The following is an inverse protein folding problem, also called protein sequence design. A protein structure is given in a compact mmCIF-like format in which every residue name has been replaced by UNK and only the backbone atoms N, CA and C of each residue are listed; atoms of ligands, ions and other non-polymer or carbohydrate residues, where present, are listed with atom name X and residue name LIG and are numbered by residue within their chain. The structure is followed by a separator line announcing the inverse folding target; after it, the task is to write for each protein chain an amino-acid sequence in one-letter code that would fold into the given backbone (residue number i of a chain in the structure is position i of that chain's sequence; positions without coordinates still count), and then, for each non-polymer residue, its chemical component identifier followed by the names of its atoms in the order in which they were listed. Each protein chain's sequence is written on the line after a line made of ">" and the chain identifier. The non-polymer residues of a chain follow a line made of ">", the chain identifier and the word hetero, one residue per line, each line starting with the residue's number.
data_IF_815888368150
#
_entry.id   IF_815888368150
#
_cell.length_a   1.000
_cell.length_b   1.000
_cell.length_c   1.000
_cell.angle_alpha   90.00
_cell.angle_beta   90.00
_cell.angle_gamma   90.00
#
_symmetry.space_group_name_H-M   'P 1'
#
loop_
_entity.id
_entity.type
_entity.pdbx_description
1 polymer ?
#
# COMPACT_ATOMS: atom_id res chain seq x y z
N UNK A 1 33.44 21.56 -5.49
CA UNK A 1 33.19 20.33 -5.26
C UNK A 1 32.77 20.02 -3.92
N UNK A 2 32.95 21.29 -2.73
CA UNK A 2 31.87 21.70 -1.58
C UNK A 2 30.07 21.62 -2.24
N UNK A 3 29.85 22.61 -3.32
CA UNK A 3 28.90 22.97 -3.84
C UNK A 3 28.28 21.84 -4.17
N UNK A 4 28.78 21.03 -4.98
CA UNK A 4 28.47 19.92 -6.01
C UNK A 4 27.47 19.17 -4.55
N UNK A 5 28.03 19.06 -4.03
CA UNK A 5 27.78 17.88 -2.42
C UNK A 5 26.90 18.41 -2.15
N UNK A 6 26.68 19.54 -1.54
CA UNK A 6 25.32 20.34 -0.80
C UNK A 6 24.48 20.14 -1.90
N UNK A 7 24.67 20.24 -3.31
CA UNK A 7 23.36 20.36 -3.78
C UNK A 7 23.06 18.28 -4.09
N UNK A 8 23.66 17.54 -4.20
CA UNK A 8 23.43 15.97 -4.05
C UNK A 8 22.40 15.55 -2.80
N UNK A 9 23.23 16.48 -1.75
CA UNK A 9 22.43 16.02 -0.26
C UNK A 9 21.40 16.46 -0.11
N UNK A 10 21.04 17.86 -0.71
CA UNK A 10 19.62 18.73 -0.62
C UNK A 10 18.86 18.01 -1.63
N UNK A 11 19.50 17.12 -2.98
CA UNK A 11 18.34 16.18 -3.62
C UNK A 11 17.88 15.41 -2.99
N UNK A 12 18.91 14.48 -2.11
CA UNK A 12 18.44 13.08 -2.11
C UNK A 12 17.37 13.44 -0.59
N UNK A 13 17.76 14.64 -0.07
CA UNK A 13 16.72 15.19 1.20
C UNK A 13 15.51 14.99 0.43
N UNK A 14 15.02 16.23 -0.51
CA UNK A 14 14.10 16.41 -1.31
C UNK A 14 13.38 15.12 -2.01
N UNK A 15 14.14 13.87 -2.76
CA UNK A 15 13.53 12.74 -2.73
C UNK A 15 12.58 12.21 -1.86
N UNK A 16 13.68 12.22 -0.64
CA UNK A 16 13.25 11.33 0.49
C UNK A 16 12.10 11.80 0.73
N UNK A 17 11.88 13.20 1.37
CA UNK A 17 10.63 13.65 1.45
C UNK A 17 9.43 13.49 0.36
N UNK A 18 9.24 13.51 -0.64
CA UNK A 18 8.67 13.28 -1.49
C UNK A 18 7.88 12.17 -1.36
N UNK A 19 9.09 10.83 -1.06
CA UNK A 19 8.21 9.38 -1.03
C UNK A 19 7.91 9.41 0.13
N UNK A 20 8.13 10.07 1.44
CA UNK A 20 7.90 10.00 2.37
C UNK A 20 5.96 10.80 2.25
N UNK A 21 5.98 11.67 1.90
CA UNK A 21 4.74 12.00 1.71
C UNK A 21 3.95 11.11 0.80
N UNK A 22 3.91 10.78 -0.35
CA UNK A 22 3.69 10.10 -1.23
C UNK A 22 2.72 9.00 0.03
N UNK A 23 4.42 8.20 0.61
CA UNK A 23 3.97 6.83 1.31
C UNK A 23 2.39 6.97 2.16
N UNK A 24 2.32 8.20 2.84
CA UNK A 24 1.71 8.42 4.16
C UNK A 24 -0.04 8.90 3.03
N UNK A 25 0.33 9.64 2.06
CA UNK A 25 -1.57 10.22 0.98
C UNK A 25 -1.72 8.81 0.55
N UNK A 26 -1.05 8.21 0.20
CA UNK A 26 -1.32 6.50 -0.90
C UNK A 26 -2.70 6.26 -0.37
N UNK A 27 -3.46 6.22 -1.26
CA UNK A 27 -4.83 5.02 -1.06
C UNK A 27 -4.87 3.84 -0.58
N UNK A 28 -3.04 3.58 -0.81
CA UNK A 28 -2.89 1.97 0.01
C UNK A 28 -2.39 1.84 1.48
N UNK A 29 -2.66 3.41 1.82
CA UNK A 29 -1.77 3.70 3.12
C UNK A 29 -2.91 3.14 4.73
N UNK A 30 -2.63 1.97 5.45
CA UNK A 30 -3.17 1.45 6.11
C UNK A 30 -4.27 2.17 7.00
N UNK A 31 -5.18 1.82 6.91
CA UNK A 31 -6.53 2.15 7.85
C UNK A 31 -5.94 1.91 9.97
N UNK A 32 -5.31 2.64 10.46
CA UNK A 32 -5.25 2.49 11.89
C UNK A 32 -5.68 3.17 12.56
N UNK A 33 -6.16 2.73 14.10
CA UNK A 33 -6.59 3.70 14.97
C UNK A 33 -6.47 3.06 16.44
N UNK A 34 -7.33 3.99 17.32
CA UNK A 34 -7.24 3.06 19.20
C UNK A 34 -8.71 3.67 19.23
N UNK A 35 -9.68 2.97 20.11
CA UNK A 35 -10.96 3.27 20.59
C UNK A 35 -10.50 2.71 22.20
N UNK A 36 -11.12 3.84 22.61
CA UNK A 36 -11.43 3.32 24.66
C UNK A 36 -12.52 2.81 24.66
N UNK A 37 -12.84 1.04 24.87
CA UNK A 37 -13.79 0.60 25.32
C UNK A 37 -13.96 0.52 27.08
N UNK A 38 -14.54 1.17 27.76
CA UNK A 38 -14.46 1.27 29.13
C UNK A 38 -13.06 1.10 30.01
N UNK A 39 -12.31 2.14 29.07
CA UNK A 39 -11.05 3.12 29.74
C UNK A 39 -9.60 2.12 29.04
N UNK A 40 -9.98 0.64 28.89
CA UNK A 40 -9.10 0.03 28.49
C UNK A 40 -9.24 -0.08 26.60
N UNK A 41 -7.87 0.07 25.65
CA UNK A 41 -7.42 0.33 24.41
C UNK A 41 -7.70 -0.86 23.49
N UNK A 42 -8.10 -0.69 22.45
CA UNK A 42 -8.40 -1.44 21.27
C UNK A 42 -8.00 -0.77 20.28
N UNK A 43 -6.80 -0.98 19.87
CA UNK A 43 -5.55 -0.55 18.78
C UNK A 43 -5.77 -1.69 17.32
N UNK A 44 -6.18 -1.33 16.26
CA UNK A 44 -6.49 -1.76 15.33
C UNK A 44 -5.62 -1.64 13.75
N UNK A 45 -5.08 -2.18 13.29
CA UNK A 45 -4.00 -1.55 11.94
C UNK A 45 -4.71 -2.81 10.68
N UNK A 46 -5.61 -2.19 10.21
CA UNK A 46 -6.32 -2.74 9.08
C UNK A 46 -5.09 -2.36 7.48
N UNK A 47 -4.65 -3.19 6.46
CA UNK A 47 -4.33 -2.92 5.35
C UNK A 47 -5.15 -2.89 4.54
N UNK A 48 -5.12 -2.25 3.58
CA UNK A 48 -6.11 -1.65 2.32
C UNK A 48 -5.45 -2.45 1.22
N UNK A 49 -4.26 -2.78 0.90
CA UNK A 49 -4.25 -3.74 -0.03
C UNK A 49 -3.04 -5.10 1.01
N UNK A 50 -3.02 -5.88 -0.02
CA UNK A 50 -2.59 -7.23 0.26
C UNK A 50 -2.05 -8.23 -0.59
N UNK A 51 -0.95 -8.10 -0.48
CA UNK A 51 0.13 -8.84 -1.90
C UNK A 51 0.92 -10.19 -1.52
N UNK A 52 0.23 -10.49 -0.20
CA UNK A 52 1.02 -12.35 -0.34
C UNK A 52 0.23 -13.32 -0.54
N UNK A 53 0.87 -14.18 -0.58
CA UNK A 53 0.55 -15.80 -0.90
C UNK A 53 -0.77 -16.37 0.14
N UNK A 54 -0.74 -15.46 1.18
CA UNK A 54 -1.42 -16.51 2.15
C UNK A 54 -2.64 -15.96 2.90
N UNK A 55 -3.41 -16.46 3.35
CA UNK A 55 -4.87 -15.80 4.28
C UNK A 55 -4.51 -14.67 4.95
N UNK A 56 -5.39 -13.51 4.41
CA UNK A 56 -5.28 -12.42 5.13
C UNK A 56 -5.35 -12.61 7.01
N UNK A 57 -4.21 -12.29 8.06
CA UNK A 57 -4.41 -12.14 8.62
C UNK A 57 -5.16 -11.07 9.39
N UNK A 58 -6.04 -10.37 10.12
CA UNK A 58 -6.26 -9.66 10.21
C UNK A 58 -6.33 -9.62 11.83
N UNK A 59 -5.79 -8.83 12.36
CA UNK A 59 -5.19 -8.48 14.14
C UNK A 59 -5.67 -7.33 14.98
N UNK A 60 -6.02 -7.23 16.00
CA UNK A 60 -6.40 -6.37 17.17
C UNK A 60 -5.71 -6.62 17.79
N UNK A 61 -5.55 -5.70 18.70
CA UNK A 61 -4.75 -5.86 20.01
C UNK A 61 -5.52 -4.87 21.42
N UNK A 62 -5.96 -5.65 22.25
CA UNK A 62 -6.96 -5.47 23.18
C UNK A 62 -6.47 -6.03 24.65
N UNK A 63 -6.49 -5.11 25.65
CA UNK A 63 -6.35 -5.62 26.69
C UNK A 63 -7.34 -5.75 27.30
N UNK A 64 -8.60 -6.21 26.87
CA UNK A 64 -10.00 -6.69 27.63
C UNK A 64 -9.70 -8.50 26.65
N UNK A 65 -9.99 -9.62 27.78
CA UNK A 65 -10.26 -10.99 27.54
C UNK A 65 -11.61 -11.48 27.24
N UNK A 66 -12.30 -10.38 27.58
CA UNK A 66 -13.62 -11.44 27.37
C UNK A 66 -13.90 -10.66 26.29
N UNK A 67 -13.45 -9.70 25.34
CA UNK A 67 -13.97 -9.11 24.23
C UNK A 67 -14.55 -9.88 22.94
N UNK A 68 -15.47 -10.11 22.28
CA UNK A 68 -15.94 -11.05 21.63
C UNK A 68 -15.94 -9.60 20.36
N UNK A 69 -15.65 -10.48 19.01
CA UNK A 69 -15.40 -9.54 17.78
C UNK A 69 -16.37 -10.68 16.68
N UNK A 70 -16.42 -9.78 15.65
CA UNK A 70 -17.05 -10.85 14.74
C UNK A 70 -16.74 -10.14 13.35
N UNK A 71 -16.27 -10.13 12.46
CA UNK A 71 -16.49 -9.82 11.13
C UNK A 71 -17.26 -9.91 10.41
N UNK A 72 -17.71 -8.87 9.02
CA UNK A 72 -18.79 -9.18 8.18
C UNK A 72 -17.84 -8.61 7.42
N UNK A 73 -17.71 -9.68 6.06
CA UNK A 73 -17.28 -9.22 4.93
C UNK A 73 -17.94 -9.93 3.75
N UNK A 74 -17.70 -9.38 2.65
CA UNK A 74 -18.04 -9.71 1.14
C UNK A 74 -16.93 -9.13 0.04
N UNK A 75 -17.16 -10.06 -1.13
CA UNK A 75 -16.94 -9.71 -2.43
C UNK A 75 -17.46 -8.34 -2.96
N UNK A 76 -16.70 -7.27 -2.72
CA UNK A 76 -16.96 -6.18 -3.75
C UNK A 76 -17.46 -6.17 -5.49
N UNK A 77 -18.69 -5.56 -5.21
CA UNK A 77 -19.41 -5.34 -6.73
C UNK A 77 -20.07 -7.23 -7.11
N UNK A 78 -20.25 -8.29 -6.19
CA UNK A 78 -20.63 -9.55 -6.08
C UNK A 78 -21.81 -9.18 -5.46
N UNK A 79 -22.84 -10.14 -5.42
CA UNK A 79 -24.69 -10.32 -5.03
C UNK A 79 -24.53 -10.56 -4.04
N UNK A 80 -23.05 -11.12 -3.27
CA UNK A 80 -23.32 -12.20 -2.35
C UNK A 80 -23.55 -12.19 -1.17
N UNK A 81 -24.10 -13.02 -0.51
CA UNK A 81 -24.28 -12.74 0.94
C UNK A 81 -22.93 -11.92 2.18
N UNK A 82 -23.50 -11.63 2.60
CA UNK A 82 -22.29 -11.70 3.86
C UNK A 82 -21.56 -12.50 4.72
N UNK A 83 -20.79 -13.06 4.63
CA UNK A 83 -19.75 -13.76 5.29
C UNK A 83 -19.85 -13.26 6.54
N UNK A 84 -19.72 -14.26 7.62
CA UNK A 84 -19.62 -13.92 9.14
C UNK A 84 -18.69 -14.93 9.74
N UNK A 85 -17.59 -14.21 10.11
CA UNK A 85 -16.79 -15.06 10.90
C UNK A 85 -16.51 -14.01 12.02
N UNK A 86 -16.55 -15.16 13.46
CA UNK A 86 -15.80 -15.21 14.59
C UNK A 86 -14.21 -14.82 15.36
N UNK A 87 -13.95 -13.50 15.48
CA UNK A 87 -12.41 -13.07 16.06
C UNK A 87 -12.06 -14.17 17.20
N UNK A 88 -10.69 -14.70 17.00
CA UNK A 88 -10.53 -15.60 18.13
C UNK A 88 -9.30 -14.85 19.03
N UNK A 89 -10.01 -14.63 20.12
CA UNK A 89 -9.08 -14.45 21.29
C UNK A 89 -7.73 -15.20 21.65
N UNK A 90 -5.93 -14.43 21.49
CA UNK A 90 -5.34 -15.25 22.07
C UNK A 90 -4.26 -14.23 22.12
N UNK A 91 -3.93 -14.26 23.71
CA UNK A 91 -2.77 -13.31 23.80
C UNK A 91 -2.76 -11.82 23.81
N UNK A 92 -3.69 -11.30 24.17
CA UNK A 92 -3.94 -9.95 24.27
C UNK A 92 -4.10 -8.92 22.82
N UNK A 93 -4.62 -10.31 21.97
CA UNK A 93 -5.28 -10.17 20.28
C UNK A 93 -6.13 -10.86 20.38
N UNK A 94 -7.06 -10.37 19.14
CA UNK A 94 -8.00 -10.85 18.58
C UNK A 94 -7.99 -10.98 17.06
N UNK A 95 -8.08 -12.02 16.71
CA UNK A 95 -7.22 -12.47 15.27
C UNK A 95 -8.56 -13.12 14.86
N UNK A 96 -8.09 -12.42 13.06
CA UNK A 96 -9.68 -13.54 12.15
C UNK A 96 -8.92 -14.30 10.82
N UNK A 97 -9.03 -14.20 10.40
CA UNK A 97 -7.99 -15.03 9.09
C UNK A 97 -8.96 -14.94 8.05
N UNK A 98 -9.09 -14.25 6.56
CA UNK A 98 -10.24 -14.49 5.88
C UNK A 98 -9.11 -14.88 4.70
N UNK A 99 -9.86 -15.72 4.07
CA UNK A 99 -9.53 -16.75 3.07
C UNK A 99 -8.67 -16.24 1.94
N UNK A 100 -7.67 -16.10 1.04
CA UNK A 100 -7.39 -15.79 0.29
C UNK A 100 -8.01 -15.58 -1.42
N UNK A 101 -7.93 -14.26 -1.38
CA UNK A 101 -8.95 -14.21 -2.80
C UNK A 101 -8.38 -14.19 -4.41
N UNK A 102 -8.72 -14.16 -4.98
CA UNK A 102 -8.41 -14.26 -6.89
C UNK A 102 -7.21 -12.71 -6.66
N UNK A 103 -6.35 -12.31 -7.46
CA UNK A 103 -5.83 -10.95 -7.99
C UNK A 103 -6.97 -10.12 -8.41
N UNK A 104 -6.63 -8.76 -8.46
CA UNK A 104 -7.82 -7.50 -8.91
C UNK A 104 -9.11 -7.77 -7.79
N UNK A 105 -9.15 -8.70 -7.10
CA UNK A 105 -10.76 -8.44 -5.68
C UNK A 105 -10.44 -7.39 -4.70
N UNK A 106 -11.66 -6.86 -4.74
CA UNK A 106 -11.94 -6.19 -3.01
C UNK A 106 -12.75 -7.14 -2.52
N UNK A 107 -12.41 -6.80 -1.72
CA UNK A 107 -13.53 -7.45 -0.46
C UNK A 107 -13.70 -6.19 0.54
N UNK A 108 -15.26 -5.93 1.06
CA UNK A 108 -15.60 -5.01 1.90
C UNK A 108 -15.68 -5.70 2.96
N UNK A 109 -15.25 -5.01 4.33
CA UNK A 109 -15.60 -5.81 5.52
C UNK A 109 -15.90 -4.47 6.70
N UNK A 110 -16.74 -5.28 7.57
CA UNK A 110 -16.96 -4.44 8.92
C UNK A 110 -16.60 -5.35 10.25
N UNK A 111 -16.05 -4.79 10.92
CA UNK A 111 -16.02 -5.67 12.11
C UNK A 111 -16.67 -4.55 13.48
N UNK A 112 -17.51 -5.78 14.10
CA UNK A 112 -18.37 -5.88 15.43
C UNK A 112 -17.75 -6.04 16.47
N UNK A 113 -17.25 -5.52 17.63
CA UNK A 113 -17.18 -5.62 18.79
C UNK A 113 -18.34 -5.75 19.45
N UNK A 114 -18.28 -7.13 20.75
CA UNK A 114 -19.39 -7.01 21.52
C UNK A 114 -18.71 -7.26 22.81
N UNK A 115 -18.75 -6.09 23.55
CA UNK A 115 -18.75 -5.90 25.57
C UNK A 115 -19.48 -5.49 26.15
N UNK A 116 -20.07 -6.53 27.07
CA UNK A 116 -21.13 -6.63 27.91
C UNK A 116 -22.18 -5.89 27.31
N UNK A 117 -22.69 -6.37 26.81
CA UNK A 117 -23.92 -6.08 26.06
C UNK A 117 -23.86 -4.96 24.91
N UNK A 118 -22.73 -3.86 24.86
CA UNK A 118 -22.70 -2.98 24.06
C UNK A 118 -22.17 -3.08 22.50
N UNK A 119 -22.21 -2.67 21.83
CA UNK A 119 -21.80 -3.17 20.56
C UNK A 119 -20.78 -1.94 20.09
N UNK A 120 -19.92 -2.27 19.50
CA UNK A 120 -18.93 -1.46 19.16
C UNK A 120 -18.47 -1.74 17.77
N UNK A 121 -18.72 -0.18 16.75
CA UNK A 121 -18.15 -1.05 15.21
C UNK A 121 -16.67 0.25 14.51
N UNK A 122 -15.84 -1.21 13.98
CA UNK A 122 -15.05 -0.56 14.04
C UNK A 122 -14.70 -1.13 12.29
N UNK A 123 -14.21 0.21 11.51
CA UNK A 123 -14.37 1.67 12.10
C UNK A 123 -15.78 2.14 12.00
N UNK A 124 -15.87 3.45 12.92
CA UNK A 124 -17.14 3.81 14.00
C UNK A 124 -18.46 4.03 12.79
N UNK A 125 -18.12 4.42 11.36
CA UNK A 125 -19.01 4.70 10.35
C UNK A 125 -18.67 4.13 8.80
N UNK A 126 -17.92 3.54 8.54
CA UNK A 126 -17.37 3.22 7.06
C UNK A 126 -17.32 1.69 6.98
N UNK A 127 -17.98 1.12 5.99
CA UNK A 127 -16.68 -0.26 5.39
C UNK A 127 -15.54 0.38 5.06
N UNK A 128 -14.73 -0.77 5.57
CA UNK A 128 -12.87 -0.79 4.95
C UNK A 128 -13.16 -1.88 3.96
N UNK A 129 -12.46 -1.42 2.71
CA UNK A 129 -11.52 -2.37 1.73
C UNK A 129 -10.73 -2.55 1.60
N UNK A 130 -10.08 -3.73 1.44
CA UNK A 130 -8.97 -4.53 1.16
C UNK A 130 -8.83 -5.26 -0.21
N UNK A 131 -8.12 -4.48 -1.08
CA UNK A 131 -7.39 -4.80 -2.46
C UNK A 131 -6.40 -6.53 -2.65
N UNK A 132 -6.67 -7.23 -2.99
CA UNK A 132 -5.93 -8.64 -2.90
C UNK A 132 -5.01 -8.68 -4.27
N UNK A 133 -3.58 -8.13 -3.96
CA UNK A 133 -2.83 -8.11 -5.86
C UNK A 133 -2.62 -9.37 -5.46
N UNK A 134 -1.90 -9.72 -6.76
CA UNK A 134 -0.69 -11.00 -6.95
C UNK A 134 0.20 -10.82 -6.64
N UNK A 135 1.32 -11.72 -5.85
CA UNK A 135 2.64 -11.44 -5.44
C UNK A 135 3.34 -10.94 -6.40
N UNK A 136 3.83 -9.88 -5.84
CA UNK A 136 5.28 -9.52 -7.26
C UNK A 136 6.37 -9.89 -6.30
N UNK A 137 7.28 -10.31 -7.91
CA UNK A 137 8.60 -11.21 -7.11
C UNK A 137 9.90 -9.64 -6.55
N UNK A 138 9.94 -9.58 -5.32
CA UNK A 138 11.10 -8.67 -4.95
C UNK A 138 12.20 -8.36 -5.92
N UNK A 139 12.67 -8.94 -6.59
CA UNK A 139 13.65 -8.31 -8.05
C UNK A 139 12.68 -7.45 -8.53
N UNK A 140 11.91 -7.26 -8.92
CA UNK A 140 10.99 -6.35 -10.09
C UNK A 140 10.40 -5.40 -8.88
N UNK A 141 10.25 -5.23 -7.72
CA UNK A 141 9.99 -4.33 -6.92
C UNK A 141 11.15 -3.65 -6.52
N UNK A 142 12.25 -4.21 -6.18
CA UNK A 142 13.26 -3.39 -6.63
C UNK A 142 14.09 -2.88 -7.46
N UNK A 143 13.88 -3.69 -8.40
CA UNK A 143 14.15 -2.74 -9.80
C UNK A 143 13.28 -1.27 -10.09
N UNK A 144 12.25 -1.70 -9.89
CA UNK A 144 11.37 -0.71 -10.21
C UNK A 144 10.79 0.84 -9.25
N UNK A 145 11.55 -0.02 -7.83
CA UNK A 145 11.27 1.45 -6.90
C UNK A 145 12.57 2.36 -7.21
N UNK A 146 13.76 1.52 -7.48
CA UNK A 146 15.59 1.71 -8.00
C UNK A 146 14.77 2.50 -8.96
N UNK A 147 14.58 3.00 -9.67
CA UNK A 147 14.50 3.24 -11.08
C UNK A 147 13.92 4.47 -10.80
N UNK A 148 13.14 4.22 -10.21
CA UNK A 148 12.00 5.39 -9.90
C UNK A 148 12.34 6.84 -8.93
N UNK A 149 12.88 5.67 -7.66
CA UNK A 149 13.87 6.46 -6.94
C UNK A 149 14.98 7.54 -7.53
N UNK A 150 15.86 6.90 -8.42
CA UNK A 150 16.93 7.62 -8.81
C UNK A 150 16.46 8.71 -10.01
N UNK A 151 15.42 8.26 -10.84
CA UNK A 151 14.81 9.56 -11.60
C UNK A 151 14.23 10.31 -10.76
N UNK A 152 13.72 10.35 -9.54
CA UNK A 152 13.23 11.81 -9.09
C UNK A 152 14.87 12.58 -8.34
N UNK A 153 15.61 11.57 -7.77
CA UNK A 153 16.94 12.27 -7.57
C UNK A 153 17.20 12.97 -8.73
N UNK A 154 17.56 12.65 -10.12
CA UNK A 154 18.30 12.93 -10.80
C UNK A 154 17.51 14.18 -11.17
N UNK A 155 15.98 14.09 -11.46
CA UNK A 155 15.13 14.90 -11.68
C UNK A 155 15.42 16.83 -11.13
N UNK A 156 15.37 16.09 -9.58
CA UNK A 156 15.45 17.42 -8.31
C UNK A 156 16.91 17.91 -8.75
N UNK A 157 18.04 17.06 -9.32
CA UNK A 157 19.57 17.18 -9.26
C UNK A 157 19.39 18.00 -10.19
N UNK A 158 19.16 17.96 -11.61
CA UNK A 158 18.93 18.66 -12.76
C UNK A 158 18.08 19.71 -12.43
N UNK A 159 17.50 20.07 -11.45
CA UNK A 159 16.55 21.24 -11.03
C UNK A 159 17.87 22.23 -10.82
N UNK A 160 17.68 21.76 -9.24
CA UNK A 160 19.11 22.12 -8.44
C UNK A 160 20.82 22.90 -9.47
N UNK A 161 20.63 22.21 -10.63
CA UNK A 161 21.86 22.94 -11.00
C UNK A 161 21.22 24.22 -11.72
N UNK A 162 20.66 24.48 -11.69
CA UNK A 162 20.07 26.05 -11.78
C UNK A 162 20.96 27.12 -10.72
N UNK A 163 21.55 26.55 -9.50
CA UNK A 163 22.21 27.09 -8.51
C UNK A 163 24.05 26.72 -8.59
N UNK A 164 24.19 26.26 -10.01
CA UNK A 164 25.93 25.69 -9.90
C UNK A 164 25.80 26.74 -11.20
N UNK A 165 27.60 26.74 -10.73
CA UNK A 165 28.03 27.70 -11.97
C UNK A 165 28.63 27.44 -13.53
N UNK A 166 28.84 26.41 -13.41
CA UNK A 166 28.57 25.28 -14.51
C UNK A 166 27.79 24.14 -14.53
N UNK A 167 26.70 24.54 -14.86
CA UNK A 167 25.26 23.56 -14.87
C UNK A 167 25.58 22.17 -15.94
N UNK A 168 25.36 21.41 -15.78
CA UNK A 168 25.38 20.36 -16.09
C UNK A 168 24.11 19.60 -16.61
N UNK A 169 23.36 20.51 -17.15
CA UNK A 169 21.30 20.53 -17.17
C UNK A 169 21.09 18.98 -18.18
N UNK A 170 21.96 19.80 -19.06
CA UNK A 170 21.61 18.65 -20.36
C UNK A 170 21.78 16.93 -19.89
N UNK A 171 23.21 16.73 -19.44
CA UNK A 171 23.51 15.03 -18.84
C UNK A 171 22.53 14.79 -17.96
N UNK A 172 22.04 15.42 -16.93
CA UNK A 172 21.03 14.89 -15.93
C UNK A 172 19.70 15.01 -16.85
N UNK A 173 18.90 15.88 -17.69
CA UNK A 173 18.18 16.00 -17.77
C UNK A 173 17.88 14.25 -18.58
N UNK A 174 18.75 13.97 -19.29
CA UNK A 174 18.92 12.81 -20.31
C UNK A 174 18.71 11.64 -19.78
N UNK A 175 19.83 11.33 -18.40
CA UNK A 175 19.14 10.43 -17.44
C UNK A 175 18.29 10.23 -16.83
N UNK A 176 17.87 11.29 -16.29
CA UNK A 176 16.35 11.77 -16.02
C UNK A 176 15.37 10.65 -16.82
N UNK A 177 15.62 11.24 -17.93
CA UNK A 177 14.17 10.74 -19.07
C UNK A 177 14.91 9.30 -19.37
N UNK A 178 16.04 8.58 -19.48
CA UNK A 178 15.98 7.13 -19.62
C UNK A 178 15.60 6.18 -18.35
N UNK A 179 15.83 7.23 -17.39
CA UNK A 179 15.06 6.69 -15.93
C UNK A 179 13.87 6.53 -15.96
N UNK A 180 12.99 7.70 -15.81
CA UNK A 180 11.74 7.31 -16.26
C UNK A 180 10.97 6.67 -17.38
N UNK A 181 11.52 6.75 -18.44
CA UNK A 181 11.23 6.18 -19.53
C UNK A 181 11.00 4.40 -19.57
N UNK A 182 12.45 3.92 -18.84
CA UNK A 182 12.94 2.62 -18.33
C UNK A 182 11.64 2.26 -17.63
N UNK A 183 11.37 3.14 -16.50
CA UNK A 183 10.66 2.97 -15.06
C UNK A 183 8.90 2.75 -15.47
N UNK A 184 8.46 3.83 -16.74
CA UNK A 184 6.99 3.39 -17.38
C UNK A 184 7.01 2.43 -18.58
N UNK A 185 7.62 2.11 -18.88
CA UNK A 185 7.70 1.29 -20.57
C UNK A 185 7.95 -0.03 -19.63
N UNK A 186 9.04 -0.34 -18.60
CA UNK A 186 9.28 -1.76 -18.63
C UNK A 186 8.87 -1.97 -17.40
N UNK A 187 9.31 -1.17 -16.23
CA UNK A 187 9.43 -1.89 -14.85
C UNK A 187 8.01 -1.69 -14.14
N UNK A 188 7.32 -0.57 -14.62
CA UNK A 188 5.39 -0.55 -14.17
C UNK A 188 4.75 -1.68 -14.39
N UNK A 189 4.95 -1.83 -16.61
CA UNK A 189 3.92 -2.94 -16.95
C UNK A 189 4.20 -4.20 -16.00
N UNK A 190 5.71 -4.39 -16.20
CA UNK A 190 5.79 -5.84 -15.60
C UNK A 190 5.40 -6.13 -14.20
N UNK A 191 5.61 -5.07 -13.63
CA UNK A 191 4.95 -4.86 -11.88
C UNK A 191 3.26 -4.99 -11.92
N UNK A 192 2.85 -4.27 -12.89
CA UNK A 192 1.44 -4.45 -12.53
C UNK A 192 0.76 -6.03 -13.13
N UNK A 193 1.88 -6.14 -14.19
CA UNK A 193 0.87 -7.91 -14.72
C UNK A 193 1.17 -9.17 -13.67
N UNK A 194 2.32 -8.85 -13.01
CA UNK A 194 2.22 -9.30 -11.52
C UNK A 194 1.27 -8.89 -10.42
N UNK A 195 1.05 -8.12 -10.11
CA UNK A 195 -0.11 -7.30 -9.14
C UNK A 195 -1.70 -7.89 -9.74
N UNK A 196 -1.83 -8.18 -10.83
CA UNK A 196 -3.20 -8.92 -11.76
C UNK A 196 -2.90 -9.97 -11.43
N UNK A 197 -2.00 -10.68 -11.43
CA UNK A 197 -1.83 -12.31 -11.47
C UNK A 197 -1.90 -12.70 -13.32
N UNK A 198 -2.02 -12.06 -13.90
CA UNK A 198 -2.11 -12.13 -15.60
C UNK A 198 -0.95 -12.75 -15.90
N UNK A 199 0.20 -13.15 -15.71
CA UNK A 199 1.32 -13.48 -15.92
C UNK A 199 1.39 -15.30 -16.16
N UNK A 200 1.17 -15.52 -17.09
CA UNK A 200 1.23 -17.21 -17.19
C UNK A 200 -0.54 -17.44 -17.27
N UNK A 201 -1.34 -16.53 -17.05
CA UNK A 201 -2.79 -17.01 -17.53
C UNK A 201 -3.40 -16.29 -18.49
N UNK A 202 -3.21 -14.62 -18.56
CA UNK A 202 -3.97 -14.26 -19.57
C UNK A 202 -3.04 -12.88 -19.51
N UNK A 203 -2.99 -12.77 -21.12
CA UNK A 203 -2.56 -10.87 -21.29
C UNK A 203 -3.60 -9.96 -20.72
N UNK A 204 -2.37 -9.07 -20.18
CA UNK A 204 -3.65 -7.92 -19.13
C UNK A 204 -4.04 -7.11 -20.37
N UNK A 205 -5.42 -6.44 -20.72
CA UNK A 205 -5.73 -5.36 -21.77
C UNK A 205 -4.44 -4.16 -21.30
N UNK A 206 -4.48 -3.63 -22.10
CA UNK A 206 -3.56 -2.58 -22.19
C UNK A 206 -4.12 -1.26 -21.23
N UNK A 207 -5.12 -0.93 -21.07
CA UNK A 207 -5.63 -0.27 -20.62
C UNK A 207 -5.07 -0.38 -19.06
N UNK A 208 -5.86 -1.37 -18.47
CA UNK A 208 -5.42 -1.78 -16.91
C UNK A 208 -4.11 -1.90 -16.23
N UNK A 209 -2.93 -2.04 -17.68
CA UNK A 209 -1.31 -1.91 -17.42
C UNK A 209 -1.42 -0.67 -16.93
N UNK A 210 -1.55 0.36 -18.17
CA UNK A 210 -1.11 1.90 -17.88
C UNK A 210 -1.98 2.82 -16.92
N UNK A 211 -3.11 1.90 -16.05
CA UNK A 211 -4.17 2.88 -15.09
C UNK A 211 -3.62 3.43 -13.84
N UNK A 212 -3.70 4.62 -14.22
CA UNK A 212 -3.15 5.54 -12.88
C UNK A 212 -3.08 5.54 -11.85
N UNK A 213 -4.58 4.95 -11.71
CA UNK A 213 -5.41 4.47 -10.00
C UNK A 213 -3.97 3.70 -9.67
N UNK A 214 -3.57 2.52 -10.49
CA UNK A 214 -2.89 1.44 -9.66
C UNK A 214 -1.05 2.22 -9.40
N UNK A 215 -0.33 3.31 -9.85
CA UNK A 215 0.86 3.86 -9.53
C UNK A 215 0.84 4.81 -7.95
N UNK A 216 -0.62 4.55 -7.37
CA UNK A 216 -0.65 5.26 -6.20
C UNK A 216 -0.28 4.83 -4.69
#
# INVERSE_FOLDING_TARGET
>A
MKQSLILWIAAAIITFLVGFIQNRTSAAYPTSGTIGIESQKVSFHFKKVYRDKNDYVLLLRTDIENLKGIIKWRRKNENQAWQNDTLKYSNGNLSVTIPRQEALSEIEYRILLNYRNKKYFLPENRLETILFLGPVPLSIDIHYYLTLFVGILLAIRAGLEYFNNEPRLRLYSIFTLISFFSCAMIFAPVKKAYEMGAIGKTVPPIEKIFDAWLLA
#
